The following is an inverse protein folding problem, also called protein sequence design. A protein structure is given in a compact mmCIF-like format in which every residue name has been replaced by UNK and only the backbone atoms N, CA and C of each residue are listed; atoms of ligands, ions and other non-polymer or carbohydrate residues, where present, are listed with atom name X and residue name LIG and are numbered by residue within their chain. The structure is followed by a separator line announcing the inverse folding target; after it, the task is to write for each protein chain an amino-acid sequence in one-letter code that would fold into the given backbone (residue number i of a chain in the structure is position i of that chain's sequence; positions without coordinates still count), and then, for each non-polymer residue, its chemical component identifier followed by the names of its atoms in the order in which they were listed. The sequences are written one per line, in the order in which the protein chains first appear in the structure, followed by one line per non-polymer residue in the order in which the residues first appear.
data_IF_291412043147
#
_entry.id   IF_291412043147
#
_cell.length_a   1.000
_cell.length_b   1.000
_cell.length_c   1.000
_cell.angle_alpha   90.00
_cell.angle_beta   90.00
_cell.angle_gamma   90.00
#
_symmetry.space_group_name_H-M   'P 1'
#
loop_
_entity.id
_entity.type
_entity.pdbx_description
1 polymer ?
2 non-polymer ?
3 water ?
#
# COMPACT_ATOMS: atom_id res chain seq x y z
N UNK A 1 13.25 3.75 -3.32
CA UNK A 1 14.06 2.54 -3.13
C UNK A 1 13.44 1.52 -2.18
N UNK A 2 14.05 0.34 -2.16
CA UNK A 2 13.42 -0.78 -1.46
C UNK A 2 13.36 -0.57 0.07
N UNK A 3 14.39 0.03 0.64
CA UNK A 3 14.39 0.30 2.10
C UNK A 3 13.39 1.37 2.48
N UNK A 4 13.29 2.44 1.69
CA UNK A 4 12.26 3.44 2.02
C UNK A 4 10.90 2.71 1.91
N UNK A 5 10.71 1.91 0.83
CA UNK A 5 9.41 1.24 0.64
C UNK A 5 9.14 0.37 1.87
N UNK A 6 10.20 -0.23 2.45
CA UNK A 6 9.97 -1.08 3.64
C UNK A 6 9.47 -0.28 4.84
N UNK A 7 9.92 0.98 4.99
CA UNK A 7 9.53 1.77 6.14
C UNK A 7 8.08 2.20 5.91
N UNK A 8 7.81 2.69 4.71
CA UNK A 8 6.43 3.07 4.41
C UNK A 8 5.46 1.91 4.71
N UNK A 9 5.82 0.71 4.27
CA UNK A 9 4.95 -0.46 4.42
C UNK A 9 4.82 -0.82 5.90
N UNK A 10 5.95 -0.89 6.62
CA UNK A 10 5.95 -1.24 8.09
C UNK A 10 5.07 -0.29 8.87
N UNK A 11 5.09 0.98 8.51
CA UNK A 11 4.36 1.93 9.27
C UNK A 11 2.86 1.96 8.93
N UNK A 12 2.57 1.97 7.63
CA UNK A 12 1.21 1.96 7.10
C UNK A 12 0.48 0.69 7.57
N UNK A 13 1.20 -0.42 7.49
CA UNK A 13 0.67 -1.70 7.94
C UNK A 13 0.20 -1.83 9.37
N UNK A 14 0.61 -0.91 10.24
CA UNK A 14 0.15 -0.94 11.65
C UNK A 14 -1.38 -0.76 11.75
N UNK A 15 -2.00 -0.02 10.83
CA UNK A 15 -3.43 0.20 10.84
C UNK A 15 -4.26 -0.99 10.27
N UNK A 16 -3.61 -2.07 9.86
CA UNK A 16 -4.37 -3.18 9.33
C UNK A 16 -5.31 -3.77 10.39
N UNK A 17 -4.85 -3.97 11.62
CA UNK A 17 -5.74 -4.68 12.57
C UNK A 17 -7.06 -3.94 12.88
N UNK A 18 -6.99 -2.62 12.99
CA UNK A 18 -8.14 -1.80 13.31
C UNK A 18 -9.08 -1.71 12.11
N UNK A 19 -8.61 -2.13 10.94
CA UNK A 19 -9.43 -2.04 9.72
C UNK A 19 -10.03 -3.35 9.26
N UNK A 20 -9.68 -4.45 9.95
CA UNK A 20 -10.14 -5.74 9.50
C UNK A 20 -11.65 -5.88 9.57
N UNK A 21 -12.24 -5.48 10.70
CA UNK A 21 -13.66 -5.78 10.88
C UNK A 21 -14.54 -5.11 9.84
N UNK A 22 -14.24 -3.86 9.53
CA UNK A 22 -15.09 -3.10 8.67
C UNK A 22 -14.86 -3.44 7.20
N UNK A 23 -13.70 -4.04 6.89
CA UNK A 23 -13.38 -4.49 5.52
C UNK A 23 -13.69 -5.94 5.22
N UNK A 24 -13.95 -6.74 6.25
CA UNK A 24 -14.07 -8.17 5.99
C UNK A 24 -12.76 -8.93 5.74
N UNK A 25 -11.59 -8.29 6.05
CA UNK A 25 -10.30 -8.87 5.77
C UNK A 25 -9.87 -9.86 6.88
N UNK A 26 -10.22 -11.11 6.67
CA UNK A 26 -9.88 -12.24 7.54
C UNK A 26 -8.38 -12.37 7.64
N UNK A 27 -7.88 -12.82 8.80
CA UNK A 27 -6.43 -13.09 8.90
C UNK A 27 -6.05 -14.17 7.89
N UNK A 28 -7.02 -15.03 7.51
CA UNK A 28 -6.71 -16.10 6.53
C UNK A 28 -6.52 -15.56 5.14
N UNK A 29 -6.93 -14.33 4.90
CA UNK A 29 -6.63 -13.71 3.61
C UNK A 29 -5.26 -12.98 3.69
N UNK A 30 -5.07 -12.21 4.76
CA UNK A 30 -3.79 -11.48 5.05
C UNK A 30 -3.54 -11.35 6.55
N UNK A 31 -2.46 -12.01 6.99
CA UNK A 31 -2.16 -12.03 8.40
C UNK A 31 -1.41 -10.78 8.79
N UNK A 32 -0.29 -10.50 8.11
CA UNK A 32 0.50 -9.34 8.44
C UNK A 32 0.58 -8.55 7.13
N UNK A 33 0.46 -7.24 7.23
CA UNK A 33 0.53 -6.39 5.99
C UNK A 33 1.80 -6.60 5.21
N UNK A 34 2.93 -6.84 5.88
CA UNK A 34 4.19 -7.09 5.17
C UNK A 34 4.11 -8.13 4.06
N UNK A 35 3.27 -9.14 4.25
CA UNK A 35 3.11 -10.22 3.26
C UNK A 35 2.56 -9.70 1.90
N UNK A 36 1.95 -8.50 1.90
CA UNK A 36 1.55 -7.87 0.64
C UNK A 36 2.67 -8.01 -0.43
N UNK A 37 3.92 -7.95 -0.02
CA UNK A 37 5.03 -7.97 -0.91
C UNK A 37 5.60 -9.33 -1.27
N UNK A 38 5.07 -10.41 -0.69
CA UNK A 38 5.66 -11.72 -0.99
C UNK A 38 5.22 -12.12 -2.39
N UNK A 39 6.13 -12.83 -3.08
CA UNK A 39 5.91 -13.47 -4.37
C UNK A 39 4.78 -14.44 -4.36
N UNK A 40 4.41 -14.89 -3.16
CA UNK A 40 3.43 -15.92 -2.96
C UNK A 40 2.06 -15.35 -2.49
N UNK A 41 1.92 -14.03 -2.57
CA UNK A 41 0.66 -13.40 -2.19
C UNK A 41 0.05 -12.69 -3.36
N UNK A 42 -1.16 -13.06 -3.72
CA UNK A 42 -1.91 -12.39 -4.80
C UNK A 42 -2.77 -11.29 -4.27
N UNK A 43 -2.58 -10.10 -4.84
CA UNK A 43 -3.23 -8.88 -4.39
C UNK A 43 -4.49 -8.77 -5.20
N UNK A 44 -5.58 -9.35 -4.69
CA UNK A 44 -6.77 -9.51 -5.53
C UNK A 44 -8.10 -9.38 -4.80
N UNK A 45 -8.14 -9.58 -3.50
CA UNK A 45 -9.44 -9.52 -2.84
C UNK A 45 -10.11 -8.16 -2.71
N UNK A 46 -11.39 -8.10 -2.99
CA UNK A 46 -12.10 -6.87 -2.73
C UNK A 46 -11.87 -6.45 -1.27
N UNK A 47 -11.94 -7.43 -0.35
CA UNK A 47 -11.77 -7.05 1.03
C UNK A 47 -10.45 -6.26 1.33
N UNK A 48 -9.39 -6.50 0.58
CA UNK A 48 -8.10 -5.88 0.83
C UNK A 48 -8.17 -4.49 0.24
N UNK A 49 -8.88 -4.36 -0.86
CA UNK A 49 -9.21 -3.00 -1.37
C UNK A 49 -9.93 -2.14 -0.34
N UNK A 50 -11.00 -2.70 0.26
CA UNK A 50 -11.70 -2.05 1.36
C UNK A 50 -10.77 -1.73 2.57
N UNK A 51 -9.88 -2.66 2.97
CA UNK A 51 -8.92 -2.44 4.05
C UNK A 51 -7.99 -1.30 3.72
N UNK A 52 -7.49 -1.29 2.50
CA UNK A 52 -6.58 -0.22 2.05
C UNK A 52 -7.25 1.12 2.10
N UNK A 53 -8.55 1.22 1.75
CA UNK A 53 -9.26 2.51 1.88
C UNK A 53 -9.26 2.92 3.36
N UNK A 54 -9.68 1.97 4.23
CA UNK A 54 -9.69 2.21 5.66
C UNK A 54 -8.30 2.73 6.16
N UNK A 55 -7.25 2.02 5.79
CA UNK A 55 -5.92 2.31 6.29
C UNK A 55 -5.51 3.66 5.80
N UNK A 56 -5.78 3.90 4.52
CA UNK A 56 -5.35 5.16 3.92
C UNK A 56 -6.03 6.35 4.60
N UNK A 57 -7.31 6.20 4.93
CA UNK A 57 -8.10 7.32 5.45
C UNK A 57 -7.62 7.70 6.88
N UNK A 58 -7.06 6.74 7.61
CA UNK A 58 -6.40 7.02 8.91
C UNK A 58 -5.31 8.10 8.79
N UNK A 59 -4.56 8.05 7.68
CA UNK A 59 -3.42 8.92 7.45
C UNK A 59 -3.78 10.01 6.41
N UNK A 60 -5.07 10.17 6.10
CA UNK A 60 -5.54 11.08 5.01
C UNK A 60 -4.77 10.92 3.68
N UNK A 61 -4.49 9.67 3.31
CA UNK A 61 -3.68 9.42 2.15
C UNK A 61 -4.53 9.34 0.89
N UNK A 62 -5.83 9.25 1.06
CA UNK A 62 -6.78 9.31 -0.06
C UNK A 62 -7.65 10.53 0.00
N UNK A 63 -8.15 10.97 -1.15
CA UNK A 63 -8.98 12.14 -1.19
C UNK A 63 -10.40 11.68 -1.25
N UNK A 64 -11.29 12.66 -1.35
CA UNK A 64 -12.70 12.41 -1.32
C UNK A 64 -13.22 11.64 -2.56
N UNK A 65 -12.39 11.53 -3.59
CA UNK A 65 -12.66 10.65 -4.75
C UNK A 65 -12.12 9.21 -4.60
N UNK A 66 -11.72 8.87 -3.36
CA UNK A 66 -11.14 7.55 -3.06
C UNK A 66 -9.96 7.23 -3.98
N UNK A 67 -9.23 8.30 -4.27
CA UNK A 67 -7.94 8.21 -4.97
C UNK A 67 -6.85 8.81 -4.09
N UNK A 68 -5.61 8.47 -4.39
CA UNK A 68 -4.50 9.02 -3.65
C UNK A 68 -4.54 10.53 -3.59
N UNK A 69 -4.28 11.04 -2.40
CA UNK A 69 -4.08 12.47 -2.21
C UNK A 69 -2.58 12.70 -2.47
N UNK A 70 -2.23 13.36 -3.58
CA UNK A 70 -0.86 13.40 -4.00
C UNK A 70 0.00 14.11 -2.98
N UNK A 71 -0.46 15.27 -2.49
CA UNK A 71 0.36 16.06 -1.55
C UNK A 71 0.54 15.33 -0.24
N UNK A 72 -0.53 14.75 0.26
CA UNK A 72 -0.42 14.01 1.50
C UNK A 72 0.43 12.77 1.39
N UNK A 73 0.40 12.09 0.25
CA UNK A 73 1.27 10.98 0.01
C UNK A 73 2.75 11.42 -0.05
N UNK A 74 3.04 12.51 -0.79
CA UNK A 74 4.37 12.94 -0.92
C UNK A 74 5.00 13.30 0.44
N UNK A 75 4.20 13.98 1.26
CA UNK A 75 4.54 14.37 2.64
C UNK A 75 4.75 13.10 3.48
N UNK A 76 3.90 12.10 3.28
CA UNK A 76 4.08 10.84 4.03
C UNK A 76 5.36 10.12 3.69
N UNK A 77 5.63 10.00 2.43
CA UNK A 77 6.83 9.29 2.05
C UNK A 77 8.05 10.07 2.47
N UNK A 78 8.01 11.39 2.36
CA UNK A 78 9.10 12.26 2.84
C UNK A 78 9.38 12.19 4.34
N UNK A 79 8.47 11.60 5.09
CA UNK A 79 8.56 11.54 6.54
C UNK A 79 9.44 10.41 6.94
N UNK A 80 9.83 9.54 5.99
CA UNK A 80 10.75 8.42 6.29
C UNK A 80 12.19 8.74 5.88
N UNK A 81 13.17 8.04 6.47
CA UNK A 81 14.54 8.31 6.12
C UNK A 81 14.73 8.10 4.61
N UNK A 82 15.36 9.11 3.99
CA UNK A 82 15.68 9.07 2.55
C UNK A 82 14.43 9.12 1.67
N UNK A 83 13.34 9.54 2.25
CA UNK A 83 11.98 9.52 1.60
C UNK A 83 11.94 10.29 0.31
N UNK A 84 12.64 11.41 0.26
CA UNK A 84 12.66 12.17 -1.01
C UNK A 84 13.04 11.36 -2.27
N UNK A 85 13.87 10.31 -2.15
CA UNK A 85 14.27 9.50 -3.29
C UNK A 85 13.11 8.64 -3.85
N UNK A 86 12.11 8.37 -3.04
CA UNK A 86 10.98 7.55 -3.48
C UNK A 86 9.73 8.39 -3.77
N UNK A 87 9.61 9.53 -3.12
CA UNK A 87 8.31 10.24 -3.09
C UNK A 87 7.75 10.56 -4.46
N UNK A 88 8.48 11.23 -5.34
CA UNK A 88 7.97 11.52 -6.66
C UNK A 88 7.70 10.26 -7.48
N UNK A 89 8.60 9.28 -7.39
CA UNK A 89 8.46 8.00 -8.13
C UNK A 89 7.22 7.23 -7.71
N UNK A 90 7.04 7.11 -6.39
CA UNK A 90 5.90 6.38 -5.88
C UNK A 90 4.55 7.01 -6.18
N UNK A 91 4.42 8.33 -6.04
CA UNK A 91 3.23 9.00 -6.45
C UNK A 91 2.96 8.80 -7.96
N UNK A 92 4.01 8.89 -8.79
CA UNK A 92 3.85 8.63 -10.21
C UNK A 92 3.30 7.24 -10.52
N UNK A 93 3.83 6.26 -9.81
CA UNK A 93 3.47 4.86 -10.09
C UNK A 93 2.05 4.61 -9.70
N UNK A 94 1.72 5.07 -8.48
CA UNK A 94 0.34 4.93 -8.02
C UNK A 94 -0.64 5.63 -8.93
N UNK A 95 -0.32 6.87 -9.33
CA UNK A 95 -1.24 7.60 -10.15
C UNK A 95 -1.42 6.97 -11.53
N UNK A 96 -0.33 6.47 -12.12
CA UNK A 96 -0.33 5.78 -13.42
C UNK A 96 -1.14 4.46 -13.41
N UNK A 97 -1.24 3.86 -12.22
CA UNK A 97 -2.04 2.68 -11.97
C UNK A 97 -3.49 3.06 -11.82
N UNK A 98 -3.74 4.16 -11.12
CA UNK A 98 -5.11 4.67 -10.93
C UNK A 98 -5.75 4.89 -12.29
N UNK A 99 -5.03 5.57 -13.18
CA UNK A 99 -5.60 5.87 -14.48
C UNK A 99 -5.99 4.62 -15.29
N UNK A 100 -5.32 3.47 -15.05
CA UNK A 100 -5.67 2.22 -15.74
C UNK A 100 -6.99 1.64 -15.26
N UNK A 101 -7.48 2.06 -14.08
CA UNK A 101 -8.64 1.38 -13.44
C UNK A 101 -9.67 2.38 -13.14
N UNK A 102 -9.61 3.52 -13.83
CA UNK A 102 -10.57 4.56 -13.57
C UNK A 102 -11.98 4.13 -13.94
N UNK A 103 -12.12 3.12 -14.81
CA UNK A 103 -13.51 2.73 -15.15
C UNK A 103 -14.14 1.73 -14.22
N UNK A 104 -13.45 1.32 -13.19
CA UNK A 104 -14.03 0.35 -12.26
C UNK A 104 -14.93 1.16 -11.32
N UNK A 105 -16.20 0.74 -11.24
CA UNK A 105 -17.29 1.45 -10.48
C UNK A 105 -17.20 1.14 -8.95
N UNK A 106 -16.66 -0.01 -8.61
CA UNK A 106 -16.61 -0.43 -7.20
C UNK A 106 -15.28 0.07 -6.61
N UNK A 107 -15.37 1.04 -5.67
CA UNK A 107 -14.19 1.63 -5.05
C UNK A 107 -13.26 0.63 -4.41
N UNK A 108 -13.79 -0.39 -3.69
CA UNK A 108 -12.93 -1.39 -3.09
C UNK A 108 -12.13 -2.24 -4.09
N UNK A 109 -12.82 -2.65 -5.16
CA UNK A 109 -12.27 -3.41 -6.21
C UNK A 109 -11.29 -2.59 -6.97
N UNK A 110 -11.68 -1.36 -7.26
CA UNK A 110 -10.75 -0.42 -7.94
C UNK A 110 -9.43 -0.32 -7.15
N UNK A 111 -9.49 -0.12 -5.83
CA UNK A 111 -8.25 0.05 -5.09
C UNK A 111 -7.38 -1.18 -5.02
N UNK A 112 -7.99 -2.37 -4.92
CA UNK A 112 -7.14 -3.60 -4.92
C UNK A 112 -6.50 -3.80 -6.29
N UNK A 113 -7.22 -3.49 -7.39
CA UNK A 113 -6.61 -3.52 -8.73
C UNK A 113 -5.49 -2.52 -8.91
N UNK A 114 -5.66 -1.33 -8.36
CA UNK A 114 -4.57 -0.32 -8.35
C UNK A 114 -3.35 -0.83 -7.55
N UNK A 115 -3.65 -1.51 -6.45
CA UNK A 115 -2.65 -2.02 -5.56
C UNK A 115 -1.82 -3.11 -6.20
N UNK A 116 -2.47 -4.02 -6.95
CA UNK A 116 -1.77 -5.10 -7.65
C UNK A 116 -0.87 -4.49 -8.75
N UNK A 117 -1.35 -3.46 -9.41
CA UNK A 117 -0.62 -2.80 -10.48
C UNK A 117 0.64 -2.15 -9.91
N UNK A 118 0.50 -1.56 -8.71
CA UNK A 118 1.56 -0.79 -8.06
C UNK A 118 2.64 -1.81 -7.63
N UNK A 119 2.19 -2.95 -7.10
CA UNK A 119 3.13 -3.99 -6.72
C UNK A 119 3.92 -4.50 -7.91
N UNK A 120 3.24 -4.76 -9.03
CA UNK A 120 3.82 -5.16 -10.28
C UNK A 120 4.85 -4.17 -10.75
N UNK A 121 4.48 -2.90 -10.78
CA UNK A 121 5.36 -1.91 -11.35
C UNK A 121 6.50 -1.60 -10.44
N UNK A 122 6.27 -1.78 -9.15
CA UNK A 122 7.31 -1.57 -8.18
C UNK A 122 8.35 -2.67 -8.33
N UNK A 123 7.90 -3.93 -8.57
CA UNK A 123 8.82 -5.06 -8.79
C UNK A 123 9.66 -4.78 -10.03
N UNK A 124 8.98 -4.36 -11.09
CA UNK A 124 9.59 -3.97 -12.37
C UNK A 124 10.64 -2.91 -12.24
N UNK A 125 10.45 -1.94 -11.36
CA UNK A 125 11.32 -0.80 -11.16
C UNK A 125 12.37 -1.01 -10.12
N UNK A 126 12.30 -2.17 -9.51
CA UNK A 126 13.27 -2.57 -8.53
C UNK A 126 13.20 -1.84 -7.21
N UNK A 127 12.00 -1.47 -6.76
CA UNK A 127 11.85 -0.80 -5.47
C UNK A 127 10.93 -1.63 -4.56
N UNK A 128 10.63 -2.84 -4.99
CA UNK A 128 9.72 -3.68 -4.17
C UNK A 128 10.54 -4.36 -3.09
N UNK A 129 10.17 -4.17 -1.79
CA UNK A 129 11.00 -4.74 -0.73
C UNK A 129 10.66 -6.18 -0.48
N UNK A 130 11.60 -6.90 0.14
CA UNK A 130 11.36 -8.25 0.59
C UNK A 130 10.56 -8.18 1.86
N UNK A 131 9.73 -9.20 2.11
CA UNK A 131 9.05 -9.32 3.38
C UNK A 131 10.01 -9.18 4.55
N UNK A 132 11.19 -9.83 4.45
CA UNK A 132 12.25 -9.77 5.50
C UNK A 132 12.60 -8.32 5.83
N UNK A 133 12.68 -7.50 4.78
CA UNK A 133 13.10 -6.08 4.96
C UNK A 133 12.04 -5.26 5.69
N UNK A 134 10.78 -5.54 5.42
CA UNK A 134 9.69 -4.88 6.13
C UNK A 134 9.72 -5.31 7.58
N UNK A 135 9.95 -6.62 7.79
CA UNK A 135 9.92 -7.13 9.14
C UNK A 135 11.03 -6.50 9.96
N UNK A 136 12.18 -6.26 9.34
CA UNK A 136 13.36 -5.74 10.03
C UNK A 136 13.12 -4.33 10.62
N UNK A 137 12.13 -3.62 10.06
CA UNK A 137 11.77 -2.25 10.44
C UNK A 137 10.44 -2.15 11.19
N UNK A 138 9.79 -3.28 11.46
CA UNK A 138 8.44 -3.22 12.12
C UNK A 138 8.36 -2.46 13.49
N UNK A 139 9.44 -2.55 14.26
CA UNK A 139 9.56 -1.90 15.59
C UNK A 139 9.60 -0.37 15.61
N UNK A 140 9.93 0.24 14.48
CA UNK A 140 10.19 1.67 14.51
C UNK A 140 8.93 2.46 14.67
N UNK A 141 9.03 3.57 15.42
CA UNK A 141 8.02 4.65 15.41
C UNK A 141 6.75 4.21 16.16
X LIG B 1 -10.09 11.81 4.43
X LIG C 1 -17.69 -4.34 5.54
X LIG D 1 -15.50 -12.18 -2.81
#
# INVERSE_FOLDING_TARGET
TAEVMSHVTAHFGKTLEECREESGLSVDILDEFKHFWSDDFDVVHRELGCAIICMSNKFSLMDDDVRMHHVNMDEYIKSFPNGQVLAEKMVKLIHNCEKQFDTETDDCTRVVKVAACFKEDSRKEGIAPEVAMVEAVIEKY
MG MG
MG MG
MG MG
#
